data_IF_791901705355
#
_entry.id   IF_791901705355
#
_cell.length_a   1.000
_cell.length_b   1.000
_cell.length_c   1.000
_cell.angle_alpha   90.00
_cell.angle_beta   90.00
_cell.angle_gamma   90.00
#
_symmetry.space_group_name_H-M   'P 1'
#
loop_
_entity.id
_entity.type
_entity.pdbx_description
1 polymer ?
#
# COMPACT_ATOMS: atom_id res chain seq x y z
N UNK A 1 -50.59 -19.53 -20.86
CA UNK A 1 -50.15 -18.93 -19.92
C UNK A 1 -48.96 -20.03 -19.06
N UNK A 2 -48.94 -20.92 -18.95
CA UNK A 2 -48.01 -22.29 -18.75
C UNK A 2 -46.23 -21.72 -19.38
N UNK A 3 -46.95 -21.72 -20.95
CA UNK A 3 -45.16 -21.44 -21.60
C UNK A 3 -44.37 -20.74 -21.51
N UNK A 4 -44.81 -19.27 -21.28
CA UNK A 4 -44.04 -18.37 -21.07
C UNK A 4 -43.59 -18.15 -19.63
N UNK A 5 -44.60 -18.74 -18.52
CA UNK A 5 -43.40 -19.54 -17.14
C UNK A 5 -42.15 -20.11 -17.06
N UNK A 6 -42.21 -20.92 -17.91
CA UNK A 6 -41.10 -22.03 -17.73
C UNK A 6 -39.70 -21.10 -18.88
N UNK A 7 -40.59 -20.34 -19.72
CA UNK A 7 -38.74 -19.53 -20.54
C UNK A 7 -38.34 -18.39 -19.31
N UNK A 8 -39.12 -17.55 -18.74
CA UNK A 8 -38.41 -17.07 -17.51
C UNK A 8 -38.21 -17.52 -16.53
N UNK A 9 -38.43 -18.86 -16.14
CA UNK A 9 -37.28 -19.37 -15.11
C UNK A 9 -36.13 -20.04 -15.77
N UNK A 10 -35.74 -20.23 -16.87
CA UNK A 10 -34.81 -20.67 -18.04
C UNK A 10 -33.54 -19.60 -17.69
N UNK A 11 -34.28 -18.54 -18.11
CA UNK A 11 -33.62 -17.11 -18.35
C UNK A 11 -33.03 -16.60 -16.64
N UNK A 12 -33.82 -16.65 -15.74
CA UNK A 12 -33.11 -16.57 -14.45
C UNK A 12 -32.20 -17.74 -14.04
N UNK A 13 -31.96 -18.67 -14.49
CA UNK A 13 -30.67 -19.85 -13.75
C UNK A 13 -29.73 -19.52 -15.02
N UNK A 14 -29.57 -18.52 -15.77
CA UNK A 14 -28.30 -18.54 -16.26
C UNK A 14 -27.46 -17.38 -16.45
N UNK A 15 -28.20 -16.56 -15.39
CA UNK A 15 -27.57 -15.32 -14.89
C UNK A 15 -26.76 -15.32 -13.39
N UNK A 16 -26.59 -16.47 -13.05
CA UNK A 16 -25.76 -16.93 -11.82
C UNK A 16 -24.69 -17.45 -12.02
N UNK A 17 -23.55 -16.88 -13.32
CA UNK A 17 -22.05 -17.14 -12.77
C UNK A 17 -21.70 -15.96 -12.32
N UNK A 18 -21.80 -15.83 -10.94
CA UNK A 18 -20.81 -15.09 -10.19
C UNK A 18 -19.83 -16.44 -9.71
N UNK A 19 -18.89 -16.47 -10.53
CA UNK A 19 -17.80 -17.40 -10.64
C UNK A 19 -16.83 -15.99 -10.06
N UNK A 20 -16.71 -16.02 -8.79
CA UNK A 20 -16.33 -15.06 -8.16
C UNK A 20 -14.28 -15.93 -8.38
N UNK A 21 -13.82 -15.71 -9.87
CA UNK A 21 -12.39 -15.91 -10.03
C UNK A 21 -11.94 -15.11 -8.73
N UNK A 22 -11.08 -15.57 -8.18
CA UNK A 22 -10.28 -15.18 -7.10
C UNK A 22 -9.17 -14.83 -8.32
N UNK A 23 -9.42 -13.57 -8.52
CA UNK A 23 -8.75 -12.13 -9.12
C UNK A 23 -7.30 -11.98 -8.06
N UNK A 24 -7.08 -13.34 -7.31
CA UNK A 24 -6.00 -11.98 -6.56
C UNK A 24 -4.69 -12.28 -7.36
N UNK A 25 -4.09 -11.14 -7.53
CA UNK A 25 -3.24 -11.02 -8.04
C UNK A 25 -2.03 -11.38 -8.03
N UNK A 26 -1.09 -12.25 -8.82
CA UNK A 26 -0.14 -13.23 -8.03
C UNK A 26 0.88 -12.02 -7.55
N UNK A 27 1.25 -12.40 -6.30
CA UNK A 27 1.77 -11.45 -5.53
C UNK A 27 3.15 -11.44 -5.68
N UNK A 28 3.92 -12.88 -7.11
CA UNK A 28 5.10 -12.25 -6.98
C UNK A 28 5.89 -11.47 -8.07
N UNK A 29 4.85 -10.72 -8.71
CA UNK A 29 4.66 -9.88 -9.56
C UNK A 29 5.27 -8.19 -9.04
N UNK A 30 5.36 -8.10 -7.62
CA UNK A 30 5.67 -7.21 -7.44
C UNK A 30 6.63 -7.44 -6.33
N UNK A 31 8.29 -6.08 -6.22
CA UNK A 31 9.03 -6.09 -5.89
C UNK A 31 9.60 -6.72 -4.74
N UNK A 32 10.68 -7.88 -4.75
CA UNK A 32 10.92 -8.04 -3.41
C UNK A 32 11.19 -7.26 -2.11
N UNK A 33 10.58 -8.35 -0.84
CA UNK A 33 11.06 -6.65 0.31
C UNK A 33 12.79 -6.83 0.61
N UNK A 34 13.67 -5.75 0.40
CA UNK A 34 14.33 -5.49 0.63
C UNK A 34 14.67 -4.09 1.02
N UNK A 35 16.24 -4.08 1.86
CA UNK A 35 16.62 -2.86 2.47
C UNK A 35 17.40 -1.89 2.08
N UNK A 36 17.85 -2.02 0.62
CA UNK A 36 18.73 -1.55 0.42
C UNK A 36 18.57 -0.02 -0.53
N UNK A 37 17.43 0.25 -0.17
CA UNK A 37 17.48 1.59 -1.54
C UNK A 37 17.00 1.45 -2.46
N UNK A 38 16.55 0.44 -3.19
CA UNK A 38 16.43 0.00 -3.79
C UNK A 38 15.09 0.43 -5.29
N UNK A 39 14.26 1.41 -4.79
CA UNK A 39 13.63 2.12 -5.15
C UNK A 39 12.78 1.52 -5.83
N UNK A 40 12.24 0.86 -4.62
CA UNK A 40 11.12 -0.43 -5.20
C UNK A 40 9.49 -0.26 -4.22
N UNK A 41 8.39 -0.13 -4.89
CA UNK A 41 6.91 -0.53 -4.39
C UNK A 41 5.95 -0.85 -4.90
N UNK A 42 5.19 -1.90 -4.23
CA UNK A 42 4.35 -2.45 -4.43
C UNK A 42 3.54 -2.44 -4.06
N UNK A 43 1.62 -2.60 -4.20
CA UNK A 43 1.16 -3.05 -2.82
C UNK A 43 -0.40 -3.58 -3.95
N UNK A 44 -1.34 -4.67 -3.03
CA UNK A 44 -2.89 -5.01 -4.01
C UNK A 44 -3.46 -3.88 -3.44
N UNK A 45 -4.41 -3.20 -4.35
CA UNK A 45 -5.54 -2.46 -4.15
C UNK A 45 -6.80 -3.37 -4.63
N UNK A 46 -7.52 -3.53 -4.31
CA UNK A 46 -8.77 -4.68 -3.95
C UNK A 46 -8.29 -5.74 -4.83
N UNK A 47 -7.26 -6.41 -5.06
CA UNK A 47 -6.76 -7.49 -5.52
C UNK A 47 -6.28 -7.57 -6.34
N UNK A 48 -5.86 -6.03 -6.95
CA UNK A 48 -4.92 -5.61 -8.21
C UNK A 48 -3.68 -5.20 -7.98
N UNK A 49 -2.87 -5.51 -8.70
CA UNK A 49 -0.94 -5.49 -8.39
C UNK A 49 -0.86 -4.18 -9.08
N UNK A 50 -0.27 -3.35 -7.83
CA UNK A 50 0.33 -1.95 -8.40
C UNK A 50 1.54 -1.82 -7.90
N UNK A 51 2.46 -0.89 -8.94
CA UNK A 51 4.17 -1.10 -8.78
C UNK A 51 4.58 -0.24 -9.18
N UNK A 52 5.44 0.44 -8.23
CA UNK A 52 6.11 1.89 -8.49
C UNK A 52 7.55 1.98 -9.51
N UNK A 53 7.89 0.69 -9.70
CA UNK A 53 9.15 0.65 -10.48
C UNK A 53 9.61 1.28 -11.97
N UNK A 54 8.44 1.29 -12.63
CA UNK A 54 8.61 1.65 -14.05
C UNK A 54 8.17 3.35 -14.27
N UNK A 55 7.72 4.33 -13.55
CA UNK A 55 7.18 5.49 -13.86
C UNK A 55 7.61 6.35 -12.65
N UNK A 56 7.73 7.63 -13.56
CA UNK A 56 8.55 8.67 -12.23
C UNK A 56 9.93 8.81 -11.91
N UNK A 57 10.26 10.07 -10.80
CA UNK A 57 11.26 10.21 -10.76
C UNK A 57 12.26 8.98 -9.69
N UNK A 58 13.83 8.81 -9.88
CA UNK A 58 14.23 8.03 -9.19
C UNK A 58 13.97 8.00 -7.83
N UNK A 59 13.37 8.78 -6.94
CA UNK A 59 13.26 9.63 -5.53
C UNK A 59 12.05 9.24 -5.12
N UNK A 60 10.85 8.22 -4.76
CA UNK A 60 9.32 8.22 -4.65
C UNK A 60 9.13 8.54 -2.87
N UNK A 61 10.28 9.31 -2.28
CA UNK A 61 9.68 9.31 -0.48
C UNK A 61 10.49 10.62 -0.60
N UNK A 62 10.00 11.30 0.38
CA UNK A 62 10.58 12.87 0.83
C UNK A 62 10.51 12.78 2.65
N UNK A 63 12.01 13.14 3.42
CA UNK A 63 11.69 13.09 4.12
C UNK A 63 11.45 14.70 5.27
N UNK A 64 10.76 14.59 6.07
CA UNK A 64 10.49 15.80 6.59
C UNK A 64 10.70 15.49 8.28
N UNK A 65 11.90 16.46 8.59
CA UNK A 65 12.48 16.14 10.22
C UNK A 65 11.11 16.86 11.26
N UNK A 66 10.82 16.26 12.35
CA UNK A 66 10.84 17.45 13.19
C UNK A 66 11.10 18.90 13.62
N UNK A 67 10.37 19.68 13.73
CA UNK A 67 11.31 20.84 13.50
C UNK A 67 11.47 21.20 15.48
N UNK A 68 10.88 20.69 16.68
CA UNK A 68 10.52 20.70 17.76
C UNK A 68 10.03 19.65 18.14
N UNK A 69 10.07 19.90 19.81
CA UNK A 69 9.63 18.43 20.65
C UNK A 69 8.13 17.97 20.61
N UNK A 70 7.34 18.69 19.72
CA UNK A 70 5.94 18.62 20.22
C UNK A 70 5.42 18.02 18.38
N UNK A 71 6.64 18.07 17.43
CA UNK A 71 6.06 17.90 16.40
C UNK A 71 6.72 16.26 15.75
N UNK A 72 6.01 15.60 15.07
CA UNK A 72 6.67 14.43 14.40
C UNK A 72 7.50 14.41 13.32
N UNK A 73 8.08 13.38 12.90
CA UNK A 73 8.92 13.78 11.74
C UNK A 73 8.23 12.79 10.68
N UNK A 74 7.82 13.15 9.21
CA UNK A 74 7.01 12.38 8.23
C UNK A 74 8.14 12.16 7.19
N UNK A 75 7.23 11.05 6.76
CA UNK A 75 7.99 10.39 4.86
C UNK A 75 6.92 10.54 4.84
N UNK A 76 7.19 11.69 3.38
CA UNK A 76 5.62 11.06 2.24
C UNK A 76 6.58 10.14 1.54
N UNK A 77 5.14 9.60 0.65
CA UNK A 77 5.29 8.45 -0.06
C UNK A 77 4.52 9.24 -1.26
N UNK A 78 5.34 8.98 -2.34
CA UNK A 78 4.36 9.46 -3.82
C UNK A 78 5.60 9.01 -4.46
N UNK A 79 4.36 7.74 -5.15
CA UNK A 79 4.45 6.95 -6.06
C UNK A 79 3.69 6.91 -7.61
N UNK A 80 4.25 6.61 -8.80
CA UNK A 80 3.43 6.65 -10.11
C UNK A 80 3.03 4.88 -10.22
N UNK A 81 2.70 4.86 -10.57
CA UNK A 81 1.87 3.07 -10.86
C UNK A 81 1.21 2.79 -12.16
N UNK A 82 0.91 3.89 -12.83
CA UNK A 82 0.84 4.17 -14.29
C UNK A 82 1.37 5.03 -14.58
N UNK A 83 1.34 5.54 -16.03
CA UNK A 83 1.35 6.90 -16.98
C UNK A 83 0.12 7.89 -15.79
N UNK A 84 -0.79 8.11 -15.52
CA UNK A 84 -1.96 8.44 -15.40
C UNK A 84 -2.24 8.21 -13.45
N UNK A 85 -1.81 7.39 -12.99
CA UNK A 85 -2.10 6.77 -12.06
C UNK A 85 -0.76 6.45 -10.85
N UNK A 86 -1.53 7.30 -9.58
CA UNK A 86 -0.23 7.61 -8.77
C UNK A 86 -1.07 6.68 -6.77
N UNK A 87 -0.19 6.69 -5.95
CA UNK A 87 -0.03 6.05 -4.69
C UNK A 87 0.63 7.21 -3.91
N UNK A 88 -0.25 7.95 -3.03
CA UNK A 88 0.51 8.52 -1.91
C UNK A 88 0.15 8.75 -0.51
N UNK A 89 0.80 8.41 0.40
CA UNK A 89 0.67 8.57 1.91
C UNK A 89 1.61 8.93 2.50
N UNK A 90 1.02 9.74 3.71
CA UNK A 90 2.47 9.99 4.59
C UNK A 90 2.88 9.26 6.51
N UNK A 91 3.72 8.41 5.96
CA UNK A 91 4.22 8.11 7.37
C UNK A 91 4.43 8.51 8.44
N UNK A 92 4.07 8.39 9.66
CA UNK A 92 4.29 9.57 11.12
C UNK A 92 4.88 8.97 11.85
N UNK A 93 5.88 9.59 12.12
CA UNK A 93 7.21 9.16 13.50
C UNK A 93 7.98 7.97 12.71
N UNK A 94 8.32 7.81 12.03
CA UNK A 94 8.97 6.79 11.33
C UNK A 94 10.37 6.33 12.31
N UNK A 95 9.94 4.58 12.64
CA UNK A 95 10.89 4.02 13.69
C UNK A 95 11.27 2.88 13.57
N UNK A 96 12.46 2.78 13.40
CA UNK A 96 12.84 1.30 12.70
C UNK A 96 12.61 0.24 14.25
N UNK A 97 11.95 -0.82 14.16
CA UNK A 97 12.04 -1.82 15.08
C UNK A 97 13.02 -2.63 15.17
N UNK A 98 14.11 -2.60 16.51
CA UNK A 98 14.97 -3.51 16.48
C UNK A 98 14.47 -4.78 16.82
N UNK A 99 14.50 -5.62 16.15
CA UNK A 99 13.70 -7.20 16.39
C UNK A 99 14.39 -7.59 17.58
N UNK A 100 15.23 -7.47 18.19
CA UNK A 100 15.83 -8.22 19.02
C UNK A 100 15.28 -7.74 20.70
N UNK A 101 13.96 -6.67 20.41
CA UNK A 101 13.41 -6.28 22.19
C UNK A 101 11.83 -6.18 21.99
N UNK A 102 11.75 -6.85 20.97
CA UNK A 102 10.30 -7.04 20.44
C UNK A 102 9.60 -8.63 20.95
N UNK A 103 10.03 -9.17 21.47
CA UNK A 103 9.68 -10.56 22.32
C UNK A 103 8.31 -10.60 22.78
N UNK A 104 7.33 -10.57 22.12
CA UNK A 104 5.95 -11.35 22.43
C UNK A 104 5.25 -10.34 23.75
N UNK A 105 5.93 -9.26 24.49
CA UNK A 105 5.48 -9.24 25.77
C UNK A 105 4.94 -7.91 25.81
N UNK A 106 5.16 -6.49 24.75
CA UNK A 106 4.61 -5.49 24.78
C UNK A 106 4.24 -4.81 23.62
N UNK A 107 3.28 -5.81 23.17
CA UNK A 107 2.26 -5.20 22.26
C UNK A 107 1.24 -4.07 23.00
N UNK A 108 1.81 -2.60 23.01
CA UNK A 108 1.21 -1.65 23.59
C UNK A 108 0.28 -0.75 22.28
N UNK A 109 -0.69 -0.73 21.92
CA UNK A 109 -1.38 -0.31 20.63
C UNK A 109 -0.76 0.89 20.48
N UNK A 110 0.16 1.87 21.48
CA UNK A 110 0.54 2.68 21.31
C UNK A 110 1.88 3.04 20.65
N UNK A 111 2.90 1.82 19.74
CA UNK A 111 4.11 1.95 18.99
C UNK A 111 3.78 1.17 17.78
N UNK A 112 2.41 1.91 17.26
CA UNK A 112 2.45 1.02 15.79
C UNK A 112 2.82 2.30 15.16
N UNK A 113 3.81 2.00 13.93
CA UNK A 113 3.79 3.04 12.79
C UNK A 113 2.85 3.29 12.00
N UNK A 114 2.04 4.18 11.83
CA UNK A 114 0.78 4.46 11.25
C UNK A 114 1.09 4.99 9.57
N UNK A 115 0.34 5.33 8.51
CA UNK A 115 0.15 5.59 7.36
C UNK A 115 -0.99 6.68 7.42
N UNK A 116 -1.01 8.11 6.60
CA UNK A 116 -2.08 8.76 7.01
C UNK A 116 -2.33 9.28 5.79
N UNK A 117 -3.37 9.99 5.59
CA UNK A 117 -4.02 10.54 4.18
C UNK A 117 -3.49 10.12 3.04
N UNK A 118 -3.95 8.82 2.96
CA UNK A 118 -3.56 7.84 1.81
C UNK A 118 -4.56 7.92 0.79
N UNK A 119 -3.98 8.26 -0.53
CA UNK A 119 -4.61 8.76 -1.83
C UNK A 119 -3.90 8.16 -2.92
N UNK A 120 -5.13 7.03 -3.85
CA UNK A 120 -5.01 6.54 -4.93
C UNK A 120 -5.45 7.37 -6.48
N UNK A 121 -4.65 8.15 -7.23
CA UNK A 121 -5.36 8.33 -8.35
C UNK A 121 -4.91 7.71 -9.33
N UNK A 122 -6.20 7.77 -9.89
CA UNK A 122 -6.84 6.72 -11.17
C UNK A 122 -6.01 7.15 -12.49
N UNK A 123 -6.29 6.08 -13.30
CA UNK A 123 -5.45 6.99 -14.94
C UNK A 123 -6.53 7.94 -15.45
N UNK A 124 -7.59 8.03 -14.94
CA UNK A 124 -8.71 9.05 -15.71
C UNK A 124 -8.01 10.38 -14.35
N UNK A 125 -7.33 10.30 -13.50
CA UNK A 125 -7.42 11.43 -12.83
C UNK A 125 -8.02 11.78 -11.27
N UNK A 126 -9.18 10.63 -10.96
CA UNK A 126 -9.88 11.20 -10.09
C UNK A 126 -8.87 10.68 -8.78
N UNK A 127 -9.56 11.32 -7.75
CA UNK A 127 -8.40 10.84 -6.46
C UNK A 127 -9.26 10.15 -5.47
N UNK A 128 -8.96 9.28 -4.96
CA UNK A 128 -9.95 7.98 -4.11
C UNK A 128 -9.35 8.26 -2.51
N UNK A 129 -9.76 8.79 -1.78
CA UNK A 129 -9.16 8.67 -0.68
C UNK A 129 -9.30 7.58 0.09
N UNK A 130 -7.66 6.86 0.51
CA UNK A 130 -7.99 5.28 0.98
C UNK A 130 -7.82 5.53 2.85
N UNK A 131 -8.19 4.51 3.12
CA UNK A 131 -8.60 4.15 4.67
C UNK A 131 -6.80 4.44 5.20
N UNK A 132 -6.15 4.85 6.03
CA UNK A 132 -5.36 4.85 7.09
C UNK A 132 -5.02 3.83 7.64
N UNK A 133 -3.67 3.43 7.84
CA UNK A 133 -3.22 2.16 8.05
C UNK A 133 -1.62 1.52 8.45
N UNK A 134 -0.81 0.69 8.79
CA UNK A 134 -0.22 0.10 9.54
C UNK A 134 0.87 0.41 8.68
N UNK A 135 2.22 0.73 8.75
CA UNK A 135 3.77 0.25 8.76
C UNK A 135 4.55 -0.06 9.70
N UNK A 136 4.94 -1.18 9.24
CA UNK A 136 5.97 -2.05 9.73
C UNK A 136 7.60 -1.85 8.59
N UNK A 137 7.94 -0.47 9.61
CA UNK A 137 9.47 0.23 9.09
C UNK A 137 10.89 -0.77 9.26
N UNK A 138 11.57 -1.75 8.71
CA UNK A 138 12.31 -2.86 8.38
C UNK A 138 13.70 -1.86 8.42
N UNK A 139 13.45 -0.52 7.58
CA UNK A 139 14.88 -0.33 7.84
C UNK A 139 14.83 1.79 8.25
N UNK A 140 15.36 2.24 8.83
CA UNK A 140 15.28 3.21 8.83
C UNK A 140 16.46 4.66 8.78
N UNK A 141 17.37 4.77 7.72
CA UNK A 141 18.77 4.99 7.84
C UNK A 141 18.40 6.34 7.14
N UNK A 142 18.88 7.67 8.29
CA UNK A 142 18.97 9.17 7.80
C UNK A 142 20.15 9.38 7.24
N UNK A 143 21.37 8.38 7.24
CA UNK A 143 22.89 8.40 6.87
C UNK A 143 22.91 8.36 4.86
N UNK A 144 22.08 7.05 4.54
CA UNK A 144 21.86 6.55 3.77
C UNK A 144 20.81 6.95 2.94
N UNK A 145 19.91 7.39 3.39
CA UNK A 145 18.41 7.76 2.98
C UNK A 145 17.37 6.88 2.42
N UNK A 146 17.54 5.72 3.31
CA UNK A 146 16.99 4.23 3.38
C UNK A 146 15.90 4.86 4.53
N UNK A 147 14.43 4.31 3.84
CA UNK A 147 13.19 3.37 4.05
C UNK A 147 12.74 2.81 3.76
N UNK A 148 12.79 1.36 4.54
CA UNK A 148 12.17 0.15 3.82
C UNK A 148 11.07 -0.23 4.81
N UNK A 149 10.06 -1.23 4.35
CA UNK A 149 9.10 -1.48 5.50
C UNK A 149 7.74 -2.18 4.75
N UNK A 150 6.76 -2.81 4.90
CA UNK A 150 5.97 -3.42 4.98
C UNK A 150 4.89 -2.34 5.15
N UNK A 151 3.47 -2.42 4.37
CA UNK A 151 2.16 -1.62 5.13
C UNK A 151 1.06 -1.97 4.92
N UNK A 152 -0.25 -2.15 5.63
CA UNK A 152 -1.63 -2.26 4.93
C UNK A 152 -2.31 -1.66 5.63
N UNK A 153 -3.83 -1.61 4.65
CA UNK A 153 -5.13 -0.63 5.59
C UNK A 153 -5.97 -0.71 4.84
N UNK A 154 -7.09 -0.70 5.13
CA UNK A 154 -8.23 -1.11 4.53
C UNK A 154 -8.31 -1.70 2.85
N UNK A 155 -8.51 -1.28 1.52
CA UNK A 155 -8.38 -1.70 0.73
C UNK A 155 -6.92 -1.89 0.10
N UNK A 156 -5.64 -1.42 0.54
CA UNK A 156 -4.45 -1.72 0.61
C UNK A 156 -3.81 -2.53 1.12
N UNK A 157 -3.46 -3.58 0.71
CA UNK A 157 -3.17 -4.97 1.19
C UNK A 157 -1.45 -5.35 0.42
N UNK A 158 -0.48 -6.33 1.25
CA UNK A 158 0.39 -7.06 0.74
C UNK A 158 1.94 -5.86 0.44
N UNK A 159 1.76 -4.67 1.05
CA UNK A 159 2.03 -3.22 0.56
C UNK A 159 3.71 -3.43 0.78
N UNK A 160 4.51 -2.85 0.50
CA UNK A 160 6.15 -3.02 0.33
C UNK A 160 6.60 -2.05 -0.31
N UNK A 161 7.59 -1.63 0.17
CA UNK A 161 8.80 -0.47 -0.50
C UNK A 161 10.18 -0.57 0.29
N UNK A 162 11.07 -0.14 -0.78
CA UNK A 162 12.37 0.03 -0.80
C UNK A 162 12.58 1.01 -1.00
N UNK A 163 13.02 2.33 -0.17
CA UNK A 163 13.12 3.94 -1.28
C UNK A 163 13.95 4.68 -0.66
N UNK A 164 14.41 5.58 -1.42
CA UNK A 164 15.59 6.33 -0.40
C UNK A 164 14.48 8.03 -1.26
N UNK A 165 15.07 8.73 0.15
CA UNK A 165 14.23 10.05 0.34
C UNK A 165 15.02 10.81 0.18
#
# INVERSE_FOLDING_TARGET
MIKYLITIVLTLALCSSCDGEDFSADPTLMPPATQTGANTFGCLIDGWVYTGQRYGPDHKASYYPACNEDEKATVNIYVRVDTNASISFNIIDPKEKNITIYSALEKTDNDQTIYTDAVFKDGNKQEEKLEDGIVNITRFDLSNRIISGTFEGGRMKEGRFDLTF
#
